data_IF_171321076191
#
_entry.id   IF_171321076191
#
_cell.length_a   1.000
_cell.length_b   1.000
_cell.length_c   1.000
_cell.angle_alpha   90.00
_cell.angle_beta   90.00
_cell.angle_gamma   90.00
#
_symmetry.space_group_name_H-M   'P 1'
#
loop_
_entity.id
_entity.type
_entity.pdbx_description
1 polymer ?
#
# COMPACT_ATOMS: atom_id res chain seq x y z
N UNK A 1 -2.51 15.60 3.98
CA UNK A 1 -2.33 14.42 4.93
C UNK A 1 -2.35 13.43 4.07
N UNK A 2 -1.97 12.53 4.27
CA UNK A 2 -1.71 10.69 3.29
C UNK A 2 -2.55 10.07 4.09
N UNK A 3 -3.22 8.92 3.93
CA UNK A 3 -3.38 7.64 4.26
C UNK A 3 -3.11 6.56 3.62
N UNK A 4 -2.87 5.52 3.99
CA UNK A 4 -2.43 4.30 3.14
C UNK A 4 -4.05 3.21 3.56
N UNK A 5 -4.99 2.83 2.35
CA UNK A 5 -5.37 2.06 2.40
C UNK A 5 -5.52 0.98 1.79
N UNK A 6 -5.66 -0.24 2.10
CA UNK A 6 -5.44 -1.61 1.51
C UNK A 6 -6.02 -1.72 0.29
N UNK A 7 -6.61 -1.04 -0.22
CA UNK A 7 -7.28 -0.94 -1.96
C UNK A 7 -6.84 -0.19 -3.00
N UNK A 8 -6.58 1.40 -2.41
CA UNK A 8 -6.41 2.15 -3.09
C UNK A 8 -4.67 2.45 -3.06
N UNK A 9 -3.57 1.66 -2.15
CA UNK A 9 -2.66 2.75 -1.55
C UNK A 9 -2.77 3.23 -0.52
N UNK A 10 -2.14 4.77 -0.44
CA UNK A 10 -1.35 5.84 -0.10
C UNK A 10 -1.97 7.15 -1.31
N UNK A 11 -3.31 7.39 -0.59
CA UNK A 11 -4.08 8.70 -0.92
C UNK A 11 -4.67 9.71 -0.34
N UNK A 12 -4.56 10.74 -0.42
CA UNK A 12 -4.85 11.85 0.46
C UNK A 12 -6.48 11.54 1.36
N UNK A 13 -6.13 11.95 2.22
CA UNK A 13 -6.65 11.73 3.59
C UNK A 13 -8.42 12.04 3.08
N UNK A 14 -8.37 13.25 2.39
CA UNK A 14 -9.86 13.89 2.40
C UNK A 14 -10.31 13.05 1.17
N UNK A 15 -9.39 12.30 0.11
CA UNK A 15 -9.79 11.42 -0.67
C UNK A 15 -10.74 9.93 -0.01
N UNK A 16 -10.30 9.66 0.93
CA UNK A 16 -10.87 8.74 1.73
C UNK A 16 -11.68 8.92 2.75
N UNK A 17 -11.77 10.29 3.47
CA UNK A 17 -12.73 10.14 4.52
C UNK A 17 -13.57 11.45 3.67
N UNK A 18 -14.95 11.62 4.14
CA UNK A 18 -15.36 13.14 4.12
C UNK A 18 -15.36 14.27 4.75
N UNK A 19 -14.36 14.36 5.98
CA UNK A 19 -13.91 14.87 6.88
C UNK A 19 -12.83 15.19 7.11
N UNK A 20 -12.14 16.55 7.46
CA UNK A 20 -10.71 16.51 7.65
C UNK A 20 -10.71 16.49 9.48
N UNK A 21 -9.53 15.23 9.20
CA UNK A 21 -9.56 14.78 10.50
C UNK A 21 -7.84 15.41 10.83
N UNK A 22 -7.20 15.67 10.14
CA UNK A 22 -5.79 16.29 10.57
C UNK A 22 -6.19 17.65 10.60
N UNK A 23 -6.02 18.69 11.35
CA UNK A 23 -5.76 20.20 11.08
C UNK A 23 -4.41 20.49 11.58
N UNK A 24 -3.92 21.64 11.40
CA UNK A 24 -2.49 21.52 11.68
C UNK A 24 -1.80 22.00 12.69
N UNK A 25 -2.82 21.81 13.96
CA UNK A 25 -2.88 21.89 15.67
C UNK A 25 -2.67 20.55 15.96
N UNK A 26 -2.90 19.32 15.23
CA UNK A 26 -2.15 18.23 15.67
C UNK A 26 -1.52 17.19 14.46
N UNK A 27 -1.08 17.84 13.75
CA UNK A 27 0.34 17.01 12.81
C UNK A 27 1.77 16.91 13.64
N UNK A 28 1.86 17.90 14.64
CA UNK A 28 3.21 17.62 15.01
C UNK A 28 3.62 16.41 15.51
N UNK A 29 4.73 15.71 15.09
CA UNK A 29 5.08 14.37 14.90
C UNK A 29 4.58 13.35 13.81
N UNK A 30 3.80 13.98 13.08
CA UNK A 30 4.25 12.97 11.59
C UNK A 30 5.23 13.30 11.30
N UNK A 31 5.23 11.97 9.84
CA UNK A 31 6.12 11.82 9.38
C UNK A 31 6.27 12.39 7.95
N UNK A 32 7.08 13.11 7.11
CA UNK A 32 7.37 13.70 6.04
C UNK A 32 7.57 12.49 4.74
N UNK A 33 6.85 12.14 3.99
CA UNK A 33 7.19 11.11 2.63
C UNK A 33 7.77 11.98 1.64
N UNK A 34 8.18 11.32 1.14
CA UNK A 34 8.72 11.83 -0.85
C UNK A 34 7.69 10.56 -1.44
N UNK A 35 8.73 11.00 -2.49
CA UNK A 35 8.14 9.93 -3.56
C UNK A 35 8.96 8.92 -3.64
N UNK A 36 8.77 7.81 -3.94
CA UNK A 36 9.14 6.58 -3.84
C UNK A 36 9.37 5.78 -2.05
N UNK A 37 8.98 7.05 -1.54
CA UNK A 37 9.24 6.55 0.07
C UNK A 37 7.71 5.30 0.36
N UNK A 38 8.11 4.09 0.99
CA UNK A 38 7.29 3.38 1.67
C UNK A 38 6.64 3.66 2.64
N UNK A 39 5.15 3.24 2.96
CA UNK A 39 4.46 3.26 4.28
C UNK A 39 4.24 2.17 4.42
N UNK A 40 3.76 1.71 5.58
CA UNK A 40 3.12 0.46 6.44
C UNK A 40 2.01 0.90 7.42
N UNK A 41 0.89 0.60 7.07
CA UNK A 41 -0.24 0.45 8.00
C UNK A 41 -0.57 -0.84 8.74
N UNK A 42 0.15 -0.95 9.91
CA UNK A 42 -0.33 -2.15 10.06
C UNK A 42 -1.36 -2.36 10.66
N UNK A 43 -2.37 -1.93 10.25
CA UNK A 43 -4.19 -2.04 10.28
C UNK A 43 -4.48 -3.30 9.77
N UNK A 44 -4.81 -4.58 10.14
CA UNK A 44 -5.47 -5.63 9.53
C UNK A 44 -7.07 -5.18 9.06
N UNK A 45 -7.14 -5.71 7.75
CA UNK A 45 -8.22 -5.94 7.06
C UNK A 45 -8.51 -6.86 6.41
N UNK A 46 -9.85 -7.13 5.73
CA UNK A 46 -9.83 -8.81 4.60
C UNK A 46 -9.11 -8.49 3.39
N UNK A 47 -8.93 -7.21 2.98
CA UNK A 47 -7.78 -6.88 1.78
C UNK A 47 -6.76 -7.17 2.42
N UNK A 48 -6.16 -6.89 3.32
CA UNK A 48 -4.76 -6.66 3.71
C UNK A 48 -4.76 -7.33 5.15
N UNK A 49 -4.69 -8.54 5.03
CA UNK A 49 -4.34 -9.16 6.46
C UNK A 49 -3.50 -8.99 7.22
N UNK A 50 -1.82 -8.29 6.94
CA UNK A 50 -1.32 -8.07 8.16
C UNK A 50 -1.35 -6.52 7.57
N UNK A 51 -1.98 -5.72 7.07
CA UNK A 51 -1.69 -4.26 7.33
C UNK A 51 -1.37 -4.12 5.41
N UNK A 52 -1.58 -3.34 4.96
CA UNK A 52 -1.11 -2.56 3.34
C UNK A 52 0.11 -1.63 3.46
N UNK A 53 1.19 -2.47 2.71
CA UNK A 53 2.50 -1.62 2.67
C UNK A 53 2.31 -0.82 1.02
N UNK A 54 2.50 0.41 1.30
CA UNK A 54 2.18 0.98 -0.42
C UNK A 54 3.36 1.91 -0.32
N UNK A 55 4.15 2.31 -1.80
CA UNK A 55 4.87 3.37 -2.30
C UNK A 55 3.80 4.50 -2.54
N UNK A 56 4.81 5.39 -2.30
CA UNK A 56 4.35 7.74 -2.52
C UNK A 56 4.22 7.44 -3.86
N UNK A 57 3.42 8.04 -4.59
CA UNK A 57 3.41 8.34 -5.86
C UNK A 57 3.24 9.85 -5.84
N UNK A 58 3.02 10.80 -5.56
CA UNK A 58 2.68 12.04 -5.95
C UNK A 58 4.17 12.90 -6.03
N UNK A 59 4.04 14.02 -6.40
CA UNK A 59 5.64 14.85 -6.96
C UNK A 59 5.75 15.59 -5.55
N UNK A 60 4.72 15.92 -5.06
CA UNK A 60 4.96 16.71 -3.44
C UNK A 60 5.32 15.98 -2.26
N UNK A 61 5.79 16.36 -1.75
CA UNK A 61 5.72 15.80 -0.22
C UNK A 61 4.55 15.59 0.36
N UNK A 62 4.24 14.88 1.19
CA UNK A 62 3.19 13.98 1.78
C UNK A 62 3.63 13.86 3.58
N UNK A 63 2.53 13.93 4.20
CA UNK A 63 2.41 13.40 5.73
C UNK A 63 1.64 12.38 6.15
N UNK A 64 2.14 11.81 7.01
CA UNK A 64 1.48 10.40 7.34
C UNK A 64 1.59 10.96 8.81
N UNK A 65 0.47 9.65 9.74
CA UNK A 65 0.15 9.57 11.28
C UNK A 65 1.54 8.51 11.58
N UNK A 66 1.57 8.74 12.62
CA UNK A 66 3.06 8.55 13.29
C UNK A 66 2.67 6.70 13.58
N UNK A 67 1.71 6.51 14.11
CA UNK A 67 1.38 5.02 13.66
C UNK A 67 1.48 4.56 12.66
N UNK A 68 2.40 4.42 11.23
CA UNK A 68 2.55 3.73 10.09
C UNK A 68 3.96 3.78 10.52
N UNK A 69 4.64 2.76 9.88
CA UNK A 69 6.18 2.72 9.66
C UNK A 69 6.51 3.43 8.63
N UNK A 70 7.20 4.20 7.66
CA UNK A 70 7.63 4.60 7.09
C UNK A 70 8.92 4.17 6.73
N UNK A 71 9.90 4.04 5.59
CA UNK A 71 11.00 3.45 5.19
C UNK A 71 11.22 3.55 3.17
N UNK A 72 12.33 4.07 3.32
CA UNK A 72 12.95 4.06 2.06
C UNK A 72 14.62 3.01 1.77
N UNK A 73 14.16 2.83 -0.11
CA UNK A 73 15.16 1.82 -0.12
C UNK A 73 16.97 2.38 0.11
N UNK A 74 17.57 2.11 0.57
CA UNK A 74 19.14 2.49 0.62
C UNK A 74 19.90 2.52 -0.73
N UNK A 75 19.69 1.67 -1.70
CA UNK A 75 19.77 1.91 -2.70
C UNK A 75 18.99 1.61 -4.22
N UNK A 76 19.16 1.33 -5.12
CA UNK A 76 18.34 2.06 -6.41
C UNK A 76 17.62 0.26 -6.49
N UNK A 77 15.85 0.97 -6.54
CA UNK A 77 15.08 -0.39 -6.59
C UNK A 77 14.12 -0.25 -7.93
N UNK A 78 13.31 -0.32 -8.16
CA UNK A 78 11.62 -0.30 -8.68
C UNK A 78 10.95 -0.17 -7.82
N UNK A 79 9.97 0.56 -7.35
CA UNK A 79 8.97 0.78 -6.56
C UNK A 79 7.93 0.28 -6.93
N UNK A 80 7.57 -0.10 -8.45
CA UNK A 80 6.46 -0.98 -9.00
C UNK A 80 6.85 -2.36 -8.54
N UNK A 81 7.89 -2.66 -8.31
CA UNK A 81 8.63 -3.95 -8.23
C UNK A 81 7.94 -4.56 -6.61
N UNK A 82 8.56 -3.50 -5.84
CA UNK A 82 8.32 -3.90 -4.45
C UNK A 82 6.94 -3.31 -4.15
N UNK A 83 6.33 -2.65 -4.68
CA UNK A 83 4.61 -2.93 -5.26
C UNK A 83 3.87 -4.35 -4.66
N UNK A 84 4.04 -4.55 -5.64
CA UNK A 84 3.70 -6.04 -5.74
C UNK A 84 4.33 -7.20 -5.28
N UNK A 85 5.83 -6.71 -4.78
CA UNK A 85 6.12 -8.10 -3.66
C UNK A 85 4.90 -7.70 -2.85
N UNK A 86 5.34 -6.38 -1.72
CA UNK A 86 4.08 -6.11 -1.02
C UNK A 86 2.87 -6.64 -0.72
N UNK A 87 2.01 -6.48 -2.20
CA UNK A 87 0.65 -6.92 -2.51
C UNK A 87 0.80 -8.49 -1.94
N UNK A 88 1.70 -8.92 -2.32
CA UNK A 88 1.51 -10.82 -2.07
C UNK A 88 1.75 -11.43 -1.05
N UNK A 89 1.83 -12.66 -0.46
CA UNK A 89 1.85 -12.97 0.51
C UNK A 89 3.41 -13.78 1.08
N UNK A 90 4.24 -12.83 -0.03
CA UNK A 90 5.75 -13.39 0.48
C UNK A 90 6.32 -13.31 1.93
N UNK A 91 5.62 -11.91 2.11
CA UNK A 91 6.69 -11.55 3.57
C UNK A 91 5.35 -11.58 4.94
N UNK A 92 4.07 -12.17 4.92
CA UNK A 92 2.82 -12.66 5.72
C UNK A 92 3.39 -13.56 6.50
N UNK A 93 4.55 -14.75 6.44
CA UNK A 93 5.26 -15.46 7.02
C UNK A 93 5.95 -15.46 8.10
N UNK A 94 6.94 -13.96 7.58
CA UNK A 94 8.07 -13.34 8.40
C UNK A 94 6.75 -12.61 9.41
N UNK A 95 5.71 -11.99 9.17
CA UNK A 95 5.41 -10.88 10.29
C UNK A 95 4.90 -11.80 11.44
N UNK A 96 4.22 -12.51 10.58
CA UNK A 96 3.07 -13.75 11.20
C UNK A 96 4.09 -14.78 12.33
N UNK A 97 4.88 -15.08 12.34
CA UNK A 97 6.48 -15.68 13.29
C UNK A 97 7.53 -14.28 14.16
N UNK A 98 6.99 -13.12 13.82
CA UNK A 98 7.84 -12.01 14.50
C UNK A 98 7.31 -11.23 15.26
N UNK A 99 6.01 -11.23 14.83
CA UNK A 99 4.93 -10.13 15.36
C UNK A 99 4.48 -10.98 16.63
N UNK A 100 3.81 -9.70 18.14
CA UNK A 100 3.60 -10.45 19.25
C UNK A 100 2.29 -10.51 18.98
N UNK A 101 1.60 -11.47 19.20
CA UNK A 101 0.33 -11.63 19.54
C UNK A 101 -0.88 -10.79 20.50
N UNK A 102 0.04 -9.71 20.85
CA UNK A 102 -0.66 -8.56 21.64
C UNK A 102 -2.09 -8.59 21.39
N UNK A 103 -2.22 -7.84 22.31
CA UNK A 103 -3.95 -7.23 22.59
C UNK A 103 -4.79 -6.31 21.93
N UNK A 104 -4.30 -6.20 20.92
CA UNK A 104 -4.86 -5.65 19.58
C UNK A 104 -5.29 -6.54 18.18
N UNK A 105 -6.77 -6.88 18.33
CA UNK A 105 -6.66 -7.80 17.51
C UNK A 105 -6.94 -7.45 15.74
N UNK A 106 -7.22 -5.97 15.67
CA UNK A 106 -7.14 -4.83 14.44
C UNK A 106 -5.35 -4.71 14.21
N UNK A 107 -5.22 -5.09 15.02
CA UNK A 107 -3.17 -4.10 13.73
C UNK A 107 -2.50 -5.53 14.61
N UNK A 108 -1.12 -5.55 13.46
CA UNK A 108 0.03 -5.88 13.51
C UNK A 108 1.04 -5.44 14.49
N UNK A 109 1.48 -6.31 15.78
CA UNK A 109 2.56 -5.81 16.55
C UNK A 109 3.72 -6.23 16.36
N UNK A 110 4.55 -5.52 16.21
CA UNK A 110 5.89 -5.90 15.41
C UNK A 110 6.47 -4.53 15.98
N UNK A 111 7.98 -5.04 16.66
CA UNK A 111 8.79 -3.92 16.64
C UNK A 111 9.37 -3.31 15.46
N UNK A 112 9.67 -1.59 15.26
CA UNK A 112 10.84 -0.93 13.95
C UNK A 112 11.62 -2.22 13.82
N UNK A 113 12.38 -2.79 14.42
CA UNK A 113 13.69 -3.43 14.37
C UNK A 113 13.79 -4.61 13.88
N UNK A 114 11.77 -5.53 14.29
CA UNK A 114 12.25 -6.57 13.83
C UNK A 114 11.38 -6.36 12.57
N UNK A 115 11.01 -5.43 11.91
CA UNK A 115 10.03 -4.98 11.05
C UNK A 115 11.53 -5.07 9.83
N UNK A 116 12.67 -4.21 10.20
CA UNK A 116 13.17 -3.80 8.99
C UNK A 116 14.22 -5.02 9.06
N UNK A 117 14.67 -6.27 10.06
CA UNK A 117 15.34 -7.40 9.77
C UNK A 117 14.57 -8.29 9.00
N UNK A 118 13.26 -8.16 8.37
CA UNK A 118 12.40 -9.27 7.19
C UNK A 118 13.15 -9.55 5.86
N UNK A 119 13.98 -11.02 5.60
CA UNK A 119 14.43 -10.89 4.53
C UNK A 119 13.98 -10.47 3.45
N UNK A 120 14.18 -9.87 2.29
CA UNK A 120 13.65 -9.26 1.14
C UNK A 120 14.52 -9.90 0.09
N UNK A 121 14.01 -10.77 -1.09
CA UNK A 121 14.78 -11.73 -1.98
C UNK A 121 14.71 -10.57 -2.89
N UNK A 122 15.62 -9.85 -2.91
CA UNK A 122 15.55 -8.83 -4.48
C UNK A 122 16.56 -9.13 -5.79
N UNK A 123 15.56 -9.34 -6.66
CA UNK A 123 16.07 -9.67 -8.14
C UNK A 123 17.05 -8.89 -8.53
N UNK A 124 17.94 -8.81 -9.50
CA UNK A 124 18.44 -7.99 -10.69
C UNK A 124 17.75 -6.93 -10.56
N UNK A 125 18.13 -5.67 -11.18
CA UNK A 125 17.31 -4.36 -11.59
C UNK A 125 16.48 -4.33 -12.46
N UNK A 126 17.57 -5.62 -13.94
CA UNK A 126 16.71 -5.69 -15.19
C UNK A 126 15.38 -6.75 -14.68
N UNK A 127 15.43 -7.95 -14.02
CA UNK A 127 14.60 -8.66 -13.60
C UNK A 127 13.44 -7.65 -12.95
N UNK A 128 13.82 -7.05 -11.80
CA UNK A 128 12.46 -6.14 -11.25
C UNK A 128 11.63 -5.57 -12.05
N UNK A 129 12.32 -4.86 -13.01
CA UNK A 129 11.54 -4.09 -14.28
C UNK A 129 10.84 -4.86 -15.50
N UNK A 130 11.29 -6.37 -15.70
CA UNK A 130 9.92 -7.15 -16.36
C UNK A 130 9.51 -7.99 -15.65
N UNK A 131 9.66 -8.20 -14.15
CA UNK A 131 8.56 -8.84 -13.50
C UNK A 131 7.30 -7.27 -13.07
N UNK A 132 7.79 -6.23 -13.07
CA UNK A 132 6.89 -4.87 -12.79
C UNK A 132 5.93 -4.58 -14.20
N UNK A 133 6.77 -4.84 -15.01
CA UNK A 133 5.78 -4.42 -16.21
C UNK A 133 5.00 -5.43 -16.70
N UNK A 134 5.41 -6.84 -16.44
CA UNK A 134 4.31 -7.98 -16.78
C UNK A 134 3.32 -7.91 -15.73
N UNK A 135 3.22 -7.72 -14.52
CA UNK A 135 2.21 -7.83 -13.70
C UNK A 135 1.20 -6.20 -13.94
N UNK A 136 2.05 -5.36 -14.03
CA UNK A 136 1.19 -3.90 -14.45
C UNK A 136 0.52 -4.08 -15.41
N UNK A 137 0.90 -4.90 -16.93
CA UNK A 137 -0.13 -5.10 -17.94
C UNK A 137 -0.67 -5.94 -17.54
N UNK A 138 -0.96 -6.89 -17.03
CA UNK A 138 -2.43 -8.08 -16.29
C UNK A 138 -3.01 -7.06 -15.65
N UNK A 139 -2.70 -6.37 -14.75
CA UNK A 139 -3.88 -5.30 -13.65
C UNK A 139 -4.45 -4.71 -15.00
N UNK A 140 -4.13 -3.81 -15.58
CA UNK A 140 -4.54 -2.92 -17.08
C UNK A 140 -5.35 -3.75 -17.29
N UNK A 141 -5.12 -4.75 -18.08
CA UNK A 141 -5.99 -5.87 -18.74
C UNK A 141 -6.84 -6.14 -17.99
N UNK A 142 -7.12 -6.41 -16.56
CA UNK A 142 -7.88 -6.66 -15.71
C UNK A 142 -9.05 -5.52 -15.76
N UNK A 143 -8.39 -4.27 -15.28
CA UNK A 143 -9.39 -3.48 -14.97
C UNK A 143 -10.12 -2.68 -16.47
N UNK A 144 -9.37 -2.93 -17.73
CA UNK A 144 -10.14 -2.73 -18.84
C UNK A 144 -11.45 -3.71 -19.00
N UNK A 145 -11.28 -4.81 -18.91
CA UNK A 145 -11.83 -6.05 -19.04
C UNK A 145 -13.07 -5.87 -17.66
N UNK A 146 -13.19 -5.32 -16.56
CA UNK A 146 -13.92 -5.06 -15.47
C UNK A 146 -14.61 -3.32 -16.07
N UNK A 147 -14.14 -2.80 -16.55
CA UNK A 147 -14.99 -1.13 -16.95
C UNK A 147 -15.96 -1.53 -18.29
N UNK A 148 -15.28 -2.88 -19.11
CA UNK A 148 -16.35 -3.20 -20.14
C UNK A 148 -17.50 -3.85 -19.60
N UNK A 149 -17.13 -4.82 -18.47
CA UNK A 149 -18.73 -5.34 -17.65
C UNK A 149 -19.56 -4.63 -17.43
N UNK A 150 -18.45 -3.56 -16.51
CA UNK A 150 -19.85 -2.56 -16.04
C UNK A 150 -20.56 -2.13 -17.28
N UNK A 151 -19.56 -1.10 -18.07
CA UNK A 151 -20.54 -0.81 -19.52
C UNK A 151 -21.43 -1.47 -20.22
N UNK A 152 -20.93 -2.72 -20.43
CA UNK A 152 -22.24 -3.91 -20.40
C UNK A 152 -23.55 -4.06 -20.04
N UNK A 153 -23.59 -3.97 -18.65
CA UNK A 153 -24.21 -4.72 -17.79
C UNK A 153 -25.32 -3.17 -17.48
N UNK A 154 -24.37 -2.10 -17.66
CA UNK A 154 -25.54 -0.66 -17.69
C UNK A 154 -26.12 -0.31 -19.06
N UNK A 155 -25.69 -0.55 -19.71
CA UNK A 155 -26.29 -0.77 -21.67
C UNK A 155 -26.94 -1.88 -21.41
N UNK A 156 -27.09 -3.19 -21.13
CA UNK A 156 -28.48 -4.10 -20.44
C UNK A 156 -29.75 -3.56 -20.00
N UNK A 157 -29.06 -3.09 -18.85
CA UNK A 157 -29.71 -2.15 -17.81
C UNK A 157 -30.99 -1.08 -18.64
N UNK A 158 -30.01 -0.22 -19.57
CA UNK A 158 -30.87 0.46 -20.03
C UNK A 158 -32.07 -0.21 -21.45
N UNK A 159 -31.59 -0.85 -21.85
CA UNK A 159 -32.49 -1.77 -22.87
C UNK A 159 -33.56 -2.20 -22.33
N UNK A 160 -33.95 -2.56 -20.89
CA UNK A 160 -34.92 -3.17 -20.06
C UNK A 160 -35.77 -2.25 -19.40
N UNK A 161 -35.48 -1.00 -19.29
CA UNK A 161 -36.47 -0.06 -19.05
C UNK A 161 -37.15 0.76 -20.02
#
# INVERSE_FOLDING_TARGET
MICNSAKQGLIPQRDYFDKYIANSDNTDGYYIIETNDFVYNPRKSTDAPYGPISSYKYPEAGIVSPLYLCFRAKQEINPLYFEWYFRSSAWHRYIYMSGDSGARHDRVSIKDETFFAMPINIPSAQEQDRIALFLNAIEQRIEKQRSLVEALKKYKRGLLT
#
